data_IF_376402888746
#
_entry.id   IF_376402888746
#
_cell.length_a   1.000
_cell.length_b   1.000
_cell.length_c   1.000
_cell.angle_alpha   90.00
_cell.angle_beta   90.00
_cell.angle_gamma   90.00
#
_symmetry.space_group_name_H-M   'P 1'
#
loop_
_entity.id
_entity.type
_entity.pdbx_description
1 polymer ?
#
# COMPACT_ATOMS: atom_id res chain seq x y z
N UNK A 1 -15.51 -16.72 -3.36
CA UNK A 1 -13.95 -16.53 -3.78
C UNK A 1 -13.47 -16.41 -2.22
N UNK A 2 -12.36 -16.71 -1.62
CA UNK A 2 -11.98 -16.55 -0.60
C UNK A 2 -11.63 -14.58 -0.26
N UNK A 3 -12.06 -13.78 0.61
CA UNK A 3 -11.69 -12.65 1.04
C UNK A 3 -10.25 -12.49 1.43
N UNK A 4 -9.74 -13.62 2.59
CA UNK A 4 -8.66 -13.76 2.82
C UNK A 4 -8.25 -14.65 2.21
N UNK A 5 -6.92 -14.84 2.60
CA UNK A 5 -5.91 -15.89 2.17
C UNK A 5 -5.18 -16.49 3.59
N UNK A 6 -5.27 -17.92 4.10
CA UNK A 6 -4.80 -18.34 4.79
C UNK A 6 -3.51 -18.74 4.31
N UNK A 7 -2.78 -18.73 3.18
CA UNK A 7 -2.27 -19.24 2.61
C UNK A 7 -0.92 -18.43 2.46
N UNK A 8 -0.20 -18.72 3.03
CA UNK A 8 1.50 -17.60 3.24
C UNK A 8 2.07 -17.54 1.82
N UNK A 9 2.55 -16.70 1.03
CA UNK A 9 3.40 -16.73 0.48
C UNK A 9 4.90 -16.37 0.72
N UNK A 10 5.96 -17.15 0.44
CA UNK A 10 7.34 -17.16 0.88
C UNK A 10 8.06 -17.19 -0.23
N UNK A 11 9.25 -15.80 -0.04
CA UNK A 11 9.98 -15.49 -1.35
C UNK A 11 11.49 -15.52 -0.28
N UNK A 12 12.75 -15.96 -0.98
CA UNK A 12 13.85 -16.39 -0.84
C UNK A 12 14.78 -15.13 -1.20
N UNK A 13 15.63 -14.63 -0.90
CA UNK A 13 16.76 -13.16 -1.38
C UNK A 13 17.79 -13.41 -0.48
N UNK A 14 18.62 -13.03 -1.53
CA UNK A 14 20.49 -12.97 -0.40
C UNK A 14 20.75 -11.19 -0.58
N UNK A 15 21.17 -11.24 0.62
CA UNK A 15 21.55 -10.16 1.27
C UNK A 15 20.93 -8.49 1.49
N UNK A 16 20.15 -8.59 0.61
CA UNK A 16 19.32 -7.15 0.80
C UNK A 16 17.37 -7.32 -0.11
N UNK A 17 17.12 -7.04 0.66
CA UNK A 17 15.21 -6.59 0.16
C UNK A 17 15.06 -5.45 0.01
N UNK A 18 15.21 -4.95 -1.21
CA UNK A 18 14.73 -3.49 -1.93
C UNK A 18 13.86 -3.41 -2.52
N UNK A 19 13.00 -2.15 -2.13
CA UNK A 19 11.66 -2.08 -2.46
C UNK A 19 11.10 -0.79 -2.68
N UNK A 20 9.81 -0.53 -3.23
CA UNK A 20 9.19 0.35 -3.82
C UNK A 20 7.61 0.86 -3.17
N UNK A 21 7.42 1.53 -2.55
CA UNK A 21 6.25 1.93 -2.44
C UNK A 21 5.48 2.87 -2.69
N UNK A 22 4.04 2.43 -3.68
CA UNK A 22 3.41 3.87 -4.49
C UNK A 22 1.87 3.09 -4.60
N UNK A 23 1.04 4.89 -4.33
CA UNK A 23 -0.42 4.81 -4.37
C UNK A 23 -0.98 5.85 -4.96
N UNK A 24 -2.28 5.78 -5.04
CA UNK A 24 -3.20 6.39 -5.80
C UNK A 24 -2.24 7.10 -6.92
N UNK A 25 -2.12 6.07 -8.27
CA UNK A 25 -1.58 6.03 -9.24
C UNK A 25 -1.98 5.99 -10.50
N UNK A 26 -3.17 5.56 -10.82
CA UNK A 26 -4.28 4.98 -11.38
C UNK A 26 -4.42 6.65 -12.47
N UNK A 27 -4.58 7.44 -12.23
CA UNK A 27 -4.46 8.50 -13.09
C UNK A 27 -4.32 9.22 -14.68
N UNK A 28 -4.68 8.72 -15.65
CA UNK A 28 -4.20 9.13 -16.90
C UNK A 28 -4.09 10.58 -17.59
N UNK A 29 -4.85 11.41 -16.85
CA UNK A 29 -5.24 12.73 -17.52
C UNK A 29 -4.02 13.57 -17.10
N UNK A 30 -3.76 14.69 -17.72
CA UNK A 30 -3.38 15.90 -17.46
C UNK A 30 -3.52 16.57 -16.44
N UNK A 31 -2.75 16.67 -15.03
CA UNK A 31 -3.27 17.75 -13.72
C UNK A 31 -3.51 18.98 -14.91
N UNK A 32 -4.43 19.99 -13.77
CA UNK A 32 -4.88 21.37 -14.40
C UNK A 32 -3.43 22.37 -14.57
N UNK A 33 -3.08 22.48 -16.44
CA UNK A 33 -1.86 23.25 -16.41
C UNK A 33 -0.29 22.90 -16.70
N UNK A 34 -0.60 21.55 -16.90
CA UNK A 34 0.71 20.79 -17.29
C UNK A 34 1.19 19.71 -18.61
N UNK A 35 2.36 19.84 -18.56
CA UNK A 35 2.75 19.41 -20.33
C UNK A 35 2.56 17.88 -19.71
N UNK A 36 2.78 17.40 -18.62
CA UNK A 36 2.65 15.51 -19.14
C UNK A 36 1.81 15.45 -17.66
N UNK A 37 1.13 13.84 -17.42
CA UNK A 37 0.57 13.80 -16.53
C UNK A 37 1.45 13.45 -15.86
N UNK A 38 0.56 13.60 -14.51
CA UNK A 38 1.96 13.09 -13.23
C UNK A 38 2.61 11.81 -12.85
N UNK A 39 1.42 11.06 -12.98
CA UNK A 39 1.85 9.25 -12.89
C UNK A 39 2.88 9.37 -14.03
N UNK A 40 3.63 9.98 -15.52
CA UNK A 40 4.29 9.66 -15.96
C UNK A 40 6.12 9.87 -15.48
N UNK A 41 5.81 10.83 -14.71
CA UNK A 41 6.76 11.86 -14.42
C UNK A 41 7.18 10.87 -13.33
N UNK A 42 6.20 10.07 -11.98
CA UNK A 42 6.92 9.53 -11.02
C UNK A 42 7.35 7.92 -11.67
N UNK A 43 6.35 7.40 -12.62
CA UNK A 43 6.94 6.28 -13.64
C UNK A 43 8.09 5.77 -13.85
N UNK A 44 8.52 7.58 -14.56
CA UNK A 44 10.15 7.29 -15.15
C UNK A 44 11.28 7.27 -13.83
N UNK A 45 10.50 8.49 -12.93
CA UNK A 45 11.58 8.33 -12.03
C UNK A 45 12.03 6.88 -10.96
N UNK A 46 10.42 6.28 -11.09
CA UNK A 46 10.40 5.03 -10.16
C UNK A 46 10.96 3.97 -10.75
N UNK A 47 11.36 4.19 -12.16
CA UNK A 47 11.98 3.01 -12.70
C UNK A 47 13.45 3.54 -12.88
N UNK A 48 14.59 4.52 -13.15
CA UNK A 48 15.64 4.66 -12.69
C UNK A 48 15.87 4.17 -11.51
N UNK A 49 14.73 4.48 -10.74
CA UNK A 49 15.17 4.06 -9.05
C UNK A 49 15.85 2.22 -8.76
N UNK A 50 14.23 1.64 -9.27
CA UNK A 50 14.11 0.19 -9.23
C UNK A 50 14.97 -0.06 -10.02
N UNK A 51 15.65 0.06 -11.46
CA UNK A 51 17.05 -0.15 -12.14
C UNK A 51 18.26 -0.08 -11.15
N UNK A 52 18.44 0.83 -10.68
CA UNK A 52 19.08 1.77 -9.80
C UNK A 52 19.81 0.39 -8.85
N UNK A 53 18.87 0.04 -8.29
CA UNK A 53 18.88 -0.34 -6.49
C UNK A 53 18.50 -1.72 -6.96
N UNK A 54 18.10 -2.16 -8.28
CA UNK A 54 17.93 -3.46 -8.14
C UNK A 54 16.79 -3.98 -7.47
N UNK A 55 15.60 -3.11 -7.40
CA UNK A 55 14.23 -3.25 -6.26
C UNK A 55 13.81 -4.88 -6.95
N UNK A 56 13.15 -5.31 -6.15
CA UNK A 56 13.05 -6.77 -6.02
C UNK A 56 11.17 -6.81 -6.29
N UNK A 57 10.62 -6.04 -5.90
CA UNK A 57 9.05 -5.57 -5.72
C UNK A 57 8.49 -4.34 -5.47
N UNK A 58 7.35 -4.28 -5.59
CA UNK A 58 6.62 -2.74 -5.08
C UNK A 58 5.63 -3.19 -4.25
N UNK A 59 5.00 -2.62 -3.63
CA UNK A 59 3.78 -2.31 -2.46
C UNK A 59 3.10 -1.30 -3.30
N UNK A 60 2.07 -1.81 -3.72
CA UNK A 60 0.92 -0.58 -4.17
C UNK A 60 0.06 -0.82 -3.30
N UNK A 61 -0.01 0.40 -2.46
CA UNK A 61 -0.98 0.59 -1.54
C UNK A 61 -2.51 1.09 -1.78
N UNK A 62 -2.76 1.18 -3.32
CA UNK A 62 -4.64 1.12 -3.57
C UNK A 62 -4.65 2.09 -4.30
N UNK A 63 -5.64 2.21 -5.14
CA UNK A 63 -6.44 3.26 -5.98
C UNK A 63 -5.68 3.27 -7.06
N UNK A 64 -5.42 2.03 -7.67
CA UNK A 64 -4.72 1.31 -8.58
C UNK A 64 -5.44 1.98 -10.00
N UNK A 65 -6.70 2.45 -10.22
CA UNK A 65 -7.23 2.83 -11.27
C UNK A 65 -8.34 4.09 -10.88
N UNK A 66 -8.09 5.08 -11.57
CA UNK A 66 -9.32 6.37 -11.34
C UNK A 66 -10.05 6.49 -12.75
N UNK A 67 -11.31 7.20 -12.31
CA UNK A 67 -11.59 8.08 -13.74
C UNK A 67 -10.78 8.86 -14.10
N UNK A 68 -10.43 9.42 -15.52
CA UNK A 68 -9.78 10.52 -16.12
C UNK A 68 -10.90 11.24 -16.87
N UNK A 69 -11.53 10.64 -17.36
CA UNK A 69 -12.66 11.81 -18.21
C UNK A 69 -13.85 11.56 -17.63
N UNK A 70 -15.31 12.11 -18.47
CA UNK A 70 -16.06 12.26 -17.91
C UNK A 70 -17.04 10.56 -18.02
N UNK A 71 -16.74 10.05 -19.80
CA UNK A 71 -17.21 9.12 -19.91
C UNK A 71 -16.68 7.80 -19.06
N UNK A 72 -15.10 7.85 -18.81
CA UNK A 72 -14.60 6.80 -17.78
C UNK A 72 -15.34 6.91 -16.71
N UNK A 73 -14.82 5.38 -16.51
CA UNK A 73 -15.37 4.88 -14.75
C UNK A 73 -13.89 4.69 -13.89
N UNK A 74 -14.50 4.24 -12.62
CA UNK A 74 -13.18 4.59 -11.17
C UNK A 74 -12.68 2.70 -11.36
N UNK A 75 -11.77 2.48 -10.85
CA UNK A 75 -11.44 1.35 -10.66
C UNK A 75 -11.20 0.57 -11.85
N UNK A 76 -11.71 -0.89 -12.15
CA UNK A 76 -11.72 -1.86 -13.25
C UNK A 76 -13.01 -2.07 -13.92
N UNK A 77 -13.34 -2.70 -14.90
CA UNK A 77 -15.07 -3.43 -15.09
C UNK A 77 -15.00 -4.53 -15.07
N UNK A 78 -14.04 -5.06 -15.51
CA UNK A 78 -13.58 -6.40 -15.73
C UNK A 78 -12.03 -6.95 -15.74
N UNK A 79 -11.60 -7.95 -15.90
CA UNK A 79 -9.85 -8.55 -16.38
C UNK A 79 -9.78 -8.09 -17.69
N UNK A 80 -10.43 -7.83 -19.01
CA UNK A 80 -10.42 -7.08 -19.93
C UNK A 80 -10.18 -5.71 -20.11
N UNK A 81 -10.14 -4.92 -18.91
CA UNK A 81 -10.86 -3.75 -19.09
C UNK A 81 -9.23 -3.03 -19.88
N UNK A 82 -9.23 -1.98 -20.55
CA UNK A 82 -8.31 -1.49 -21.59
C UNK A 82 -7.59 -0.20 -20.12
N UNK A 83 -7.81 -0.18 -18.81
CA UNK A 83 -7.19 0.24 -18.07
C UNK A 83 -5.59 -0.44 -17.41
N UNK A 84 -6.16 -1.46 -17.52
CA UNK A 84 -4.76 -2.56 -17.24
C UNK A 84 -2.99 -2.36 -18.01
N UNK A 85 -3.89 -2.14 -19.43
CA UNK A 85 -2.99 -1.47 -20.38
C UNK A 85 -2.40 -0.39 -20.42
N UNK A 86 -3.45 0.83 -20.42
CA UNK A 86 -3.34 2.67 -20.47
C UNK A 86 -2.97 2.91 -19.34
N UNK A 87 -3.27 2.27 -18.16
CA UNK A 87 -2.72 2.80 -16.62
C UNK A 87 -1.23 2.25 -16.53
N UNK A 88 -1.11 0.88 -16.38
CA UNK A 88 -0.74 -0.18 -15.74
C UNK A 88 0.57 -0.32 -16.76
N UNK A 89 0.41 -1.20 -17.44
CA UNK A 89 1.45 -1.77 -18.46
C UNK A 89 2.01 -0.77 -19.13
N UNK A 90 1.73 0.19 -20.06
CA UNK A 90 2.28 1.12 -20.77
C UNK A 90 2.60 2.26 -20.09
N UNK A 91 2.86 2.54 -19.45
CA UNK A 91 3.35 3.51 -18.34
C UNK A 91 4.32 3.00 -17.06
N UNK A 92 4.52 1.99 -16.58
CA UNK A 92 5.65 1.09 -15.54
C UNK A 92 6.12 0.37 -16.77
N UNK A 93 7.20 0.95 -17.20
CA UNK A 93 8.35 0.10 -17.94
C UNK A 93 9.65 -0.27 -17.52
N UNK A 94 10.30 -1.38 -18.03
CA UNK A 94 11.86 -1.73 -17.60
C UNK A 94 11.90 -2.57 -16.25
N UNK A 95 12.39 -2.37 -15.31
CA UNK A 95 13.04 -2.88 -14.00
C UNK A 95 11.44 -2.92 -13.88
N UNK A 96 10.43 -1.80 -13.34
CA UNK A 96 9.18 -2.21 -12.85
C UNK A 96 8.29 -3.38 -13.36
N UNK A 97 8.25 -3.45 -14.61
CA UNK A 97 7.42 -4.45 -16.02
C UNK A 97 8.28 -5.84 -15.40
N UNK A 98 8.94 -5.92 -14.63
CA UNK A 98 9.60 -7.47 -14.46
C UNK A 98 9.70 -8.21 -12.81
N UNK A 99 9.36 -6.83 -12.12
CA UNK A 99 9.14 -7.49 -10.68
C UNK A 99 7.56 -7.24 -10.24
N UNK A 100 7.04 -7.69 -8.88
CA UNK A 100 5.83 -8.11 -8.43
C UNK A 100 5.49 -6.27 -7.61
N UNK A 101 4.08 -6.38 -7.97
CA UNK A 101 3.29 -5.37 -7.31
C UNK A 101 2.38 -6.00 -6.39
N UNK A 102 3.28 -6.12 -4.97
CA UNK A 102 1.96 -6.28 -3.92
C UNK A 102 1.35 -5.49 -3.60
N UNK A 103 -0.58 -5.83 -4.36
CA UNK A 103 -1.51 -4.21 -4.42
C UNK A 103 -2.47 -5.22 -3.28
N UNK A 104 -2.71 -3.78 -2.59
CA UNK A 104 -4.14 -3.85 -1.76
C UNK A 104 -5.07 -2.66 -2.69
N UNK A 105 -6.23 -3.23 -2.52
CA UNK A 105 -7.35 -2.09 -2.60
C UNK A 105 -7.50 -0.51 -2.20
N UNK A 106 -7.89 0.62 -3.27
CA UNK A 106 -8.30 1.67 -2.32
C UNK A 106 -9.46 1.51 -2.56
N UNK A 107 -10.13 3.06 -2.25
CA UNK A 107 -11.66 3.01 -2.28
C UNK A 107 -12.15 3.23 -3.86
N UNK A 108 -11.14 3.98 -4.27
CA UNK A 108 -11.08 3.86 -5.93
C UNK A 108 -11.85 2.48 -6.63
N UNK A 109 -10.75 1.55 -6.28
CA UNK A 109 -10.83 0.19 -6.99
C UNK A 109 -12.13 -0.45 -6.78
N UNK A 110 -12.95 -0.05 -5.46
CA UNK A 110 -14.18 -0.30 -5.26
C UNK A 110 -15.02 0.29 -5.53
N UNK A 111 -15.12 1.43 -6.33
CA UNK A 111 -16.52 2.20 -6.96
C UNK A 111 -16.84 1.52 -7.84
N UNK A 112 -15.71 0.35 -7.87
CA UNK A 112 -16.11 -0.54 -9.55
C UNK A 112 -16.13 -1.77 -9.37
N UNK A 113 -15.56 -2.61 -9.68
CA UNK A 113 -15.25 -4.21 -9.72
C UNK A 113 -14.08 -4.32 -9.47
N UNK A 114 -14.20 -4.48 -7.79
CA UNK A 114 -12.73 -4.89 -7.26
C UNK A 114 -12.21 -5.70 -7.09
N UNK A 115 -13.26 -7.12 -7.54
CA UNK A 115 -13.00 -8.66 -7.75
C UNK A 115 -11.78 -9.12 -8.82
N UNK A 116 -12.33 -7.70 -10.09
CA UNK A 116 -11.87 -8.14 -11.22
C UNK A 116 -10.22 -7.97 -10.95
N UNK A 117 -9.82 -7.73 -10.08
CA UNK A 117 -8.29 -7.14 -10.08
C UNK A 117 -7.69 -8.17 -9.12
N UNK A 118 -8.38 -8.78 -8.50
CA UNK A 118 -8.25 -10.07 -8.06
C UNK A 118 -8.64 -11.51 -8.95
N UNK A 119 -8.79 -11.49 -9.90
CA UNK A 119 -9.09 -11.91 -11.02
C UNK A 119 -8.22 -12.10 -11.77
N UNK A 120 -7.64 -10.69 -12.22
CA UNK A 120 -6.82 -10.51 -13.09
C UNK A 120 -5.81 -10.89 -12.40
N UNK A 121 -5.24 -10.72 -11.17
CA UNK A 121 -3.83 -11.25 -10.62
C UNK A 121 -3.60 -12.53 -10.19
N UNK A 122 -4.73 -13.43 -10.06
CA UNK A 122 -5.45 -14.96 -10.11
C UNK A 122 -4.63 -15.84 -11.45
N UNK A 123 -5.53 -15.23 -13.05
CA UNK A 123 -5.39 -15.71 -13.77
C UNK A 123 -5.09 -15.08 -15.38
N UNK A 124 -4.34 -13.89 -14.81
CA UNK A 124 -3.65 -12.81 -16.02
C UNK A 124 -2.41 -12.85 -16.09
N UNK A 125 -2.59 -12.16 -14.96
CA UNK A 125 -0.62 -11.00 -14.63
C UNK A 125 -0.72 -11.55 -13.29
N UNK A 126 -0.18 -12.03 -13.01
CA UNK A 126 1.01 -12.74 -11.55
C UNK A 126 1.46 -11.79 -11.12
N UNK A 127 1.50 -10.78 -11.94
CA UNK A 127 2.41 -9.58 -11.18
C UNK A 127 1.87 -8.59 -10.96
N UNK A 128 0.50 -8.28 -11.40
CA UNK A 128 -0.14 -7.60 -10.10
C UNK A 128 -1.22 -8.51 -8.79
N UNK A 129 -0.31 -8.74 -7.91
CA UNK A 129 -0.66 -9.38 -7.12
C UNK A 129 -1.40 -9.35 -6.03
N UNK A 130 -2.54 -9.93 -6.36
CA UNK A 130 -3.76 -8.97 -5.14
C UNK A 130 -4.31 -10.86 -5.15
N UNK A 131 -3.99 -11.84 -4.49
CA UNK A 131 -4.50 -13.02 -4.34
C UNK A 131 -5.92 -13.19 -4.01
N UNK A 132 -6.27 -11.89 -2.88
CA UNK A 132 -7.26 -11.89 -2.33
C UNK A 132 -7.44 -10.40 -1.36
N UNK A 133 -8.66 -9.69 -0.76
CA UNK A 133 -8.13 -8.50 -0.15
C UNK A 133 -7.84 -8.68 0.85
N UNK A 134 -7.37 -9.74 1.83
CA UNK A 134 -6.51 -9.88 2.94
C UNK A 134 -5.56 -10.77 2.42
N UNK A 135 -4.24 -11.11 2.72
CA UNK A 135 -3.23 -11.51 2.26
C UNK A 135 -1.76 -11.80 2.85
N UNK A 136 -1.07 -12.83 3.38
CA UNK A 136 -0.29 -12.39 4.06
C UNK A 136 1.21 -13.41 3.25
N UNK A 137 2.44 -12.31 2.99
CA UNK A 137 3.50 -12.97 2.50
C UNK A 137 4.87 -12.47 3.54
N UNK A 138 6.21 -13.44 3.10
CA UNK A 138 6.85 -13.85 3.54
C UNK A 138 8.44 -13.63 2.86
N UNK A 139 8.95 -13.11 3.46
CA UNK A 139 10.56 -12.97 3.19
C UNK A 139 11.54 -13.38 3.77
N UNK A 140 12.34 -13.88 3.41
CA UNK A 140 13.36 -14.66 3.92
C UNK A 140 14.93 -13.58 3.42
N UNK A 141 15.38 -13.33 4.39
CA UNK A 141 17.03 -12.87 3.14
C UNK A 141 17.54 -13.53 4.11
N UNK A 142 18.48 -14.51 3.58
CA UNK A 142 19.90 -15.03 3.74
C UNK A 142 21.20 -13.93 3.55
N UNK A 143 21.48 -13.28 4.59
CA UNK A 143 22.46 -12.66 4.75
C UNK A 143 23.62 -12.97 5.43
N UNK A 144 24.07 -12.61 6.55
CA UNK A 144 24.94 -13.02 7.52
C UNK A 144 24.23 -13.77 8.55
N UNK A 145 22.92 -13.04 9.04
CA UNK A 145 21.87 -13.18 9.79
C UNK A 145 20.79 -13.52 8.78
N UNK A 146 20.30 -14.65 9.21
CA UNK A 146 18.68 -15.17 8.25
C UNK A 146 17.89 -13.94 9.10
N UNK A 147 17.01 -13.48 8.28
CA UNK A 147 16.35 -11.90 8.47
C UNK A 147 14.65 -12.48 7.85
N UNK A 148 13.64 -12.62 8.80
CA UNK A 148 12.56 -13.05 8.31
C UNK A 148 11.66 -11.64 8.40
N UNK A 149 10.93 -11.46 7.54
CA UNK A 149 10.32 -10.14 7.33
C UNK A 149 9.00 -10.50 6.71
N UNK A 150 7.68 -10.53 7.54
CA UNK A 150 6.76 -10.94 7.38
C UNK A 150 5.58 -9.07 7.15
N UNK A 151 5.17 -9.32 6.18
CA UNK A 151 4.16 -8.64 4.96
C UNK A 151 2.15 -8.85 5.35
N UNK A 152 1.72 -8.08 6.03
CA UNK A 152 0.30 -8.38 5.58
C UNK A 152 -0.46 -7.16 5.79
N UNK A 153 -1.17 -7.78 4.33
CA UNK A 153 -2.10 -6.67 3.40
C UNK A 153 -3.27 -6.91 3.64
N UNK A 154 -4.13 -5.49 4.12
CA UNK A 154 -5.41 -5.70 4.61
C UNK A 154 -6.36 -4.83 3.81
N UNK A 155 -7.24 -5.11 3.35
CA UNK A 155 -8.51 -4.05 3.13
C UNK A 155 -9.01 -3.03 4.21
N UNK A 156 -8.46 -1.82 4.05
CA UNK A 156 -8.80 -1.25 5.34
C UNK A 156 -10.10 -0.59 4.82
N UNK A 157 -11.23 -0.55 3.97
CA UNK A 157 -12.74 -0.17 3.18
C UNK A 157 -13.56 -0.62 4.22
N UNK A 158 -13.12 -1.82 5.04
CA UNK A 158 -14.49 -2.27 5.96
C UNK A 158 -14.04 -1.41 7.38
N UNK A 159 -12.78 -1.09 7.50
CA UNK A 159 -12.53 -0.10 8.34
C UNK A 159 -13.18 1.26 8.82
N UNK A 160 -12.71 1.57 7.30
CA UNK A 160 -12.90 3.28 6.94
C UNK A 160 -14.15 3.76 7.16
N UNK A 161 -14.87 2.63 6.33
CA UNK A 161 -16.48 3.19 6.39
C UNK A 161 -17.10 2.20 6.96
N UNK A 162 -18.12 3.15 7.71
CA UNK A 162 -19.48 2.19 8.02
C UNK A 162 -20.59 2.07 6.43
N UNK A 163 -21.21 0.75 6.74
CA UNK A 163 -21.98 0.28 5.67
C UNK A 163 -22.97 1.66 5.08
N UNK A 164 -23.86 2.74 6.31
CA UNK A 164 -24.47 3.28 6.12
C UNK A 164 -24.22 4.63 5.63
N UNK A 165 -22.51 4.57 5.71
CA UNK A 165 -22.04 6.28 5.08
C UNK A 165 -20.88 5.72 4.08
N UNK A 166 -21.16 4.39 3.52
CA UNK A 166 -20.44 4.17 2.17
C UNK A 166 -21.26 5.58 1.37
N UNK A 167 -20.14 6.19 0.40
CA UNK A 167 -20.57 7.48 -0.45
C UNK A 167 -20.74 6.88 -1.83
N UNK A 168 -20.73 6.39 -2.41
CA UNK A 168 -21.11 5.14 -3.63
C UNK A 168 -21.63 3.95 -3.26
N UNK A 169 -22.56 4.23 -4.23
CA UNK A 169 -23.70 3.13 -4.77
C UNK A 169 -23.21 1.55 -5.09
N UNK A 170 -22.19 1.62 -5.84
CA UNK A 170 -21.26 0.10 -6.34
C UNK A 170 -20.29 -0.12 -5.47
N UNK A 171 -19.99 0.36 -4.41
CA UNK A 171 -19.29 0.39 -3.38
C UNK A 171 -20.40 -0.65 -2.97
N UNK A 172 -21.30 0.30 -1.99
CA UNK A 172 -22.06 -0.68 -1.33
C UNK A 172 -22.35 -1.75 -1.94
N UNK A 173 -22.97 -1.76 -2.63
CA UNK A 173 -23.28 -3.00 -3.68
C UNK A 173 -22.25 -4.27 -3.28
N UNK A 174 -20.79 -3.91 -3.93
CA UNK A 174 -19.85 -4.58 -3.60
C UNK A 174 -19.60 -5.17 -2.00
N UNK A 175 -19.64 -4.07 -1.29
CA UNK A 175 -19.84 -4.60 0.05
C UNK A 175 -20.97 -5.42 0.75
N UNK A 176 -22.07 -5.17 -0.10
CA UNK A 176 -23.79 -6.68 0.38
C UNK A 176 -23.13 -7.64 -0.61
N UNK A 177 -22.68 -7.77 -1.69
CA UNK A 177 -21.88 -9.22 -1.87
C UNK A 177 -21.19 -9.97 -1.13
N UNK A 178 -20.16 -9.29 -0.46
CA UNK A 178 -19.24 -10.13 0.50
C UNK A 178 -19.71 -9.76 1.73
N UNK A 179 -21.36 -9.51 1.78
CA UNK A 179 -21.86 -9.41 3.28
C UNK A 179 -20.91 -8.47 4.05
N UNK A 180 -20.38 -7.41 4.01
CA UNK A 180 -19.93 -6.17 4.85
C UNK A 180 -20.71 -5.50 5.07
N UNK A 181 -22.18 -5.78 4.89
CA UNK A 181 -22.91 -4.88 5.61
C UNK A 181 -23.24 -4.31 6.66
N UNK A 182 -22.51 -5.29 7.78
CA UNK A 182 -22.21 -5.11 9.01
C UNK A 182 -21.67 -5.35 9.96
N UNK A 183 -21.21 -4.93 11.43
CA UNK A 183 -20.03 -5.01 11.81
C UNK A 183 -19.59 -6.40 12.38
N UNK A 184 -20.10 -7.58 12.29
CA UNK A 184 -20.01 -9.35 12.35
C UNK A 184 -18.95 -9.25 11.73
N UNK A 185 -19.00 -8.61 10.39
CA UNK A 185 -17.60 -8.87 9.67
C UNK A 185 -16.36 -7.82 9.75
N UNK A 186 -16.43 -6.97 10.54
CA UNK A 186 -15.24 -6.04 10.97
C UNK A 186 -14.92 -6.90 12.13
N UNK A 187 -15.36 -7.21 12.94
CA UNK A 187 -14.99 -7.84 13.92
C UNK A 187 -14.02 -9.44 13.54
N UNK A 188 -14.90 -10.09 12.47
CA UNK A 188 -14.19 -11.21 11.74
C UNK A 188 -12.99 -10.85 11.27
N UNK A 189 -12.37 -9.76 10.58
CA UNK A 189 -11.56 -9.38 9.54
C UNK A 189 -10.00 -8.60 10.90
N UNK A 190 -10.81 -7.84 12.13
CA UNK A 190 -10.13 -7.85 13.09
C UNK A 190 -9.63 -9.11 14.08
N UNK A 191 -10.05 -10.30 13.53
CA UNK A 191 -9.94 -11.37 14.37
C UNK A 191 -8.72 -11.76 13.60
N UNK A 192 -9.37 -12.00 12.37
CA UNK A 192 -8.21 -12.35 11.33
C UNK A 192 -6.85 -11.91 11.29
N UNK A 193 -7.14 -10.72 11.58
CA UNK A 193 -5.48 -9.87 11.16
C UNK A 193 -5.12 -9.89 12.86
N UNK A 194 -5.47 -10.16 14.06
CA UNK A 194 -5.01 -10.20 14.92
C UNK A 194 -4.36 -11.90 14.90
N UNK A 195 -4.96 -12.58 14.41
CA UNK A 195 -4.47 -14.35 14.21
C UNK A 195 -2.92 -14.23 13.37
N UNK A 196 -3.16 -13.77 12.60
CA UNK A 196 -2.17 -13.01 11.83
C UNK A 196 -0.65 -12.53 12.44
N UNK A 197 -1.07 -11.49 12.92
CA UNK A 197 -0.04 -11.08 14.11
C UNK A 197 0.75 -11.76 15.17
N UNK A 198 -0.34 -12.64 15.47
CA UNK A 198 0.40 -13.42 16.61
C UNK A 198 0.77 -14.71 15.78
N UNK A 199 0.53 -15.20 14.64
CA UNK A 199 1.45 -16.31 13.68
C UNK A 199 3.01 -15.63 13.72
N UNK A 200 2.96 -14.35 13.23
CA UNK A 200 4.36 -13.89 12.52
C UNK A 200 5.10 -13.27 13.72
N UNK A 201 4.94 -13.84 14.86
CA UNK A 201 5.24 -13.07 16.22
C UNK A 201 7.66 -13.59 16.58
N UNK A 202 7.78 -14.70 15.24
CA UNK A 202 8.93 -15.03 14.87
C UNK A 202 9.64 -14.57 13.94
N UNK A 203 9.30 -13.25 13.13
CA UNK A 203 9.81 -12.48 12.20
C UNK A 203 10.48 -11.23 13.06
N UNK A 204 11.61 -11.03 12.09
CA UNK A 204 12.54 -9.89 12.78
C UNK A 204 12.11 -8.08 12.14
N UNK A 205 10.73 -8.82 11.10
CA UNK A 205 10.07 -7.51 11.21
C UNK A 205 8.17 -7.96 10.66
N UNK A 206 7.31 -7.25 11.46
CA UNK A 206 6.29 -7.33 10.84
C UNK A 206 5.73 -6.00 10.33
N UNK A 207 5.15 -5.82 8.94
CA UNK A 207 5.05 -4.80 7.86
C UNK A 207 3.58 -5.24 7.85
N UNK A 208 2.76 -3.65 7.81
CA UNK A 208 1.41 -4.23 7.13
C UNK A 208 1.44 -3.16 6.09
N UNK A 209 0.34 -3.49 5.35
CA UNK A 209 -0.20 -2.24 4.02
C UNK A 209 -1.68 -2.49 3.64
N UNK A 210 -1.71 -1.31 3.75
CA UNK A 210 -3.44 -0.80 3.50
C UNK A 210 -3.27 0.50 2.52
N UNK A 211 -4.84 0.61 2.97
CA UNK A 211 -5.06 2.12 1.78
C UNK A 211 -5.06 3.28 2.51
N UNK A 212 -6.00 3.43 3.82
CA UNK A 212 -6.30 4.31 4.28
C UNK A 212 -5.12 4.91 5.73
N UNK A 213 -4.56 6.40 5.67
CA UNK A 213 -3.73 6.39 6.16
C UNK A 213 -4.30 5.93 8.20
N UNK A 214 -2.70 5.93 8.63
CA UNK A 214 -2.85 5.31 10.77
C UNK A 214 -2.28 6.75 10.69
N UNK A 215 -2.57 7.49 10.41
CA UNK A 215 -1.09 9.19 10.40
C UNK A 215 -2.14 9.88 11.09
N UNK A 216 -1.67 10.85 12.23
CA UNK A 216 -2.34 12.37 12.45
C UNK A 216 -4.03 11.94 12.99
N UNK A 217 -4.48 12.80 12.21
CA UNK A 217 -6.23 13.02 12.23
C UNK A 217 -6.50 11.84 11.54
N UNK A 218 -5.91 11.31 10.45
CA UNK A 218 -6.28 10.22 9.68
C UNK A 218 -6.73 8.95 10.12
N UNK A 219 -6.16 8.89 11.48
CA UNK A 219 -6.43 7.73 12.36
C UNK A 219 -8.19 7.82 12.86
N UNK A 220 -8.66 8.98 12.95
CA UNK A 220 -9.96 9.22 13.81
C UNK A 220 -11.08 8.75 13.00
N UNK A 221 -10.99 7.86 11.69
CA UNK A 221 -12.66 7.51 11.26
C UNK A 221 -12.79 6.22 11.53
N UNK A 222 -14.15 5.87 12.14
CA UNK A 222 -14.76 4.61 12.44
C UNK A 222 -13.89 3.82 13.05
N UNK A 223 -13.67 2.39 12.39
CA UNK A 223 -12.62 1.31 13.54
C UNK A 223 -11.17 1.19 12.89
N UNK A 224 -10.89 2.51 12.60
CA UNK A 224 -9.32 2.60 11.74
C UNK A 224 -8.68 2.75 13.39
N UNK A 225 -8.73 3.21 14.60
CA UNK A 225 -7.92 3.08 15.89
C UNK A 225 -8.09 1.61 16.65
N UNK A 226 -9.06 0.85 16.17
CA UNK A 226 -8.45 -0.91 16.90
C UNK A 226 -7.41 -1.20 15.48
N UNK A 227 -7.10 -0.52 14.76
CA UNK A 227 -6.30 -1.01 13.74
C UNK A 227 -4.33 -0.61 14.57
N UNK A 228 -4.67 0.28 14.92
CA UNK A 228 -3.63 0.78 15.82
C UNK A 228 -2.93 0.25 16.51
N UNK A 229 -4.40 -0.15 17.94
CA UNK A 229 -4.09 -0.91 18.80
C UNK A 229 -3.29 -1.81 18.73
N UNK A 230 -4.07 -2.66 17.60
CA UNK A 230 -3.55 -3.93 17.25
C UNK A 230 -2.38 -3.67 16.74
N UNK A 231 -1.52 -3.35 15.91
CA UNK A 231 -0.48 -3.28 15.43
C UNK A 231 0.66 -2.52 16.72
N UNK A 232 -0.01 -1.37 17.25
CA UNK A 232 0.86 -1.30 18.91
C UNK A 232 0.83 -2.99 20.23
N UNK A 233 0.04 -3.49 20.14
CA UNK A 233 -0.14 -4.15 20.79
C UNK A 233 0.68 -5.82 20.44
N UNK A 234 0.77 -5.57 19.16
CA UNK A 234 1.71 -7.10 18.74
C UNK A 234 3.23 -6.41 18.29
N UNK A 235 3.15 -5.08 18.17
CA UNK A 235 4.65 -4.83 17.74
C UNK A 235 4.93 -4.58 16.14
N UNK A 236 3.92 -4.17 15.29
CA UNK A 236 4.37 -3.92 13.68
C UNK A 236 5.54 -2.82 13.62
N UNK A 237 6.50 -3.53 12.94
CA UNK A 237 7.39 -2.55 12.33
C UNK A 237 6.83 -1.15 12.02
N UNK A 238 5.86 -1.40 10.53
CA UNK A 238 5.64 -0.09 9.95
C UNK A 238 4.45 -0.40 9.39
N UNK A 239 3.53 0.81 9.27
CA UNK A 239 2.58 0.72 8.20
C UNK A 239 2.93 1.14 6.88
N UNK A 240 2.50 1.19 6.05
CA UNK A 240 2.45 1.43 5.03
C UNK A 240 0.72 1.83 4.41
N UNK A 241 0.33 3.39 3.94
CA UNK A 241 -0.63 3.49 3.15
C UNK A 241 -0.24 4.84 2.06
N UNK A 242 -1.83 4.98 1.18
CA UNK A 242 -2.08 5.75 0.40
C UNK A 242 -2.97 6.86 0.31
N UNK A 243 -4.01 7.01 -0.18
CA UNK A 243 -5.49 7.51 0.39
C UNK A 243 -5.47 9.19 0.03
N UNK A 244 -4.64 9.23 1.32
CA UNK A 244 -4.05 11.33 1.55
C UNK A 244 -3.01 11.22 0.72
N UNK A 245 -3.39 11.94 -0.70
CA UNK A 245 -2.69 12.23 -1.68
C UNK A 245 -1.44 13.27 -1.75
N UNK A 246 -0.30 12.55 -0.75
CA UNK A 246 0.90 13.02 0.10
C UNK A 246 1.52 11.98 0.16
N UNK A 247 3.07 12.56 0.36
CA UNK A 247 4.17 11.90 1.05
C UNK A 247 4.30 12.46 2.57
N UNK A 248 4.01 11.62 3.16
CA UNK A 248 4.00 12.05 4.99
C UNK A 248 4.89 10.70 5.80
N UNK A 249 5.48 10.76 6.83
CA UNK A 249 6.13 9.99 8.31
C UNK A 249 5.25 10.78 9.16
N UNK A 250 4.76 9.80 9.91
CA UNK A 250 4.99 9.54 11.36
C UNK A 250 5.88 8.73 12.28
N UNK A 251 7.11 9.31 13.04
CA UNK A 251 8.04 8.52 13.50
C UNK A 251 7.58 7.73 14.67
N UNK A 252 8.17 6.49 14.85
CA UNK A 252 7.63 5.91 16.27
C UNK A 252 8.29 6.22 17.49
N UNK A 253 6.86 6.11 18.35
CA UNK A 253 7.17 7.11 19.60
C UNK A 253 7.28 5.86 20.96
N UNK A 254 7.73 6.38 21.91
CA UNK A 254 7.83 5.11 23.09
C UNK A 254 6.64 4.61 23.28
N UNK A 255 5.75 5.07 23.26
CA UNK A 255 4.24 4.44 23.21
C UNK A 255 3.46 4.37 22.50
N UNK A 256 4.17 4.14 20.83
CA UNK A 256 3.56 3.76 19.61
C UNK A 256 4.56 3.65 18.90
N UNK A 257 4.99 2.17 18.94
CA UNK A 257 6.76 1.73 18.87
C UNK A 257 6.57 1.29 16.85
N UNK A 258 5.13 1.50 16.31
CA UNK A 258 5.09 1.50 14.75
C UNK A 258 5.44 3.13 14.42
N UNK A 259 5.82 2.43 12.77
CA UNK A 259 5.88 3.56 11.64
C UNK A 259 4.76 3.81 10.95
N UNK A 260 4.18 5.18 10.49
CA UNK A 260 3.65 4.93 9.92
C UNK A 260 3.79 5.97 8.50
N UNK A 261 3.78 5.69 7.54
CA UNK A 261 4.33 6.09 6.17
C UNK A 261 3.22 5.92 5.22
N UNK A 262 3.17 7.37 4.50
CA UNK A 262 1.93 7.60 3.39
C UNK A 262 2.63 7.65 2.33
N UNK A 263 2.51 7.21 1.26
CA UNK A 263 3.06 7.67 -0.30
C UNK A 263 1.86 7.44 -1.13
N UNK A 264 0.97 8.36 -1.35
CA UNK A 264 -0.38 8.41 -2.04
C UNK A 264 -0.29 9.80 -3.09
N UNK A 265 1.02 10.16 -3.31
CA UNK A 265 1.69 11.08 -4.20
C UNK A 265 1.88 10.76 -5.52
N UNK A 266 1.49 9.51 -6.06
CA UNK A 266 2.03 9.12 -7.44
C UNK A 266 0.98 9.70 -8.63
N UNK A 267 -0.22 10.26 -8.38
CA UNK A 267 -0.62 10.87 -9.75
C UNK A 267 -1.71 12.16 -9.22
N UNK A 268 -2.02 12.45 -8.01
CA UNK A 268 -3.22 13.36 -7.41
C UNK A 268 -1.91 13.78 -6.02
N UNK A 269 -2.28 14.79 -5.69
CA UNK A 269 -1.73 15.81 -4.69
C UNK A 269 -3.10 16.61 -3.70
N UNK A 270 -2.77 16.89 -2.36
CA UNK A 270 -3.55 16.80 -1.26
C UNK A 270 -2.83 17.80 0.24
N UNK A 271 -3.54 18.53 0.96
CA UNK A 271 -2.73 19.12 1.92
C UNK A 271 -2.34 17.83 3.16
N UNK A 272 -2.67 16.88 2.76
CA UNK A 272 -2.50 15.93 3.53
C UNK A 272 -3.00 15.82 5.07
N UNK A 273 -2.51 14.70 6.23
CA UNK A 273 -3.18 15.09 7.11
C UNK A 273 -2.61 15.72 8.30
N UNK A 274 -3.29 16.19 9.19
CA UNK A 274 -2.65 17.14 10.56
C UNK A 274 -2.21 16.17 11.67
N UNK A 275 -0.91 16.49 12.28
CA UNK A 275 -0.17 15.79 13.29
C UNK A 275 0.55 14.57 12.98
N UNK A 276 1.10 14.97 11.97
CA UNK A 276 2.45 14.03 11.41
C UNK A 276 3.25 14.81 11.99
N UNK A 277 4.47 14.37 11.71
CA UNK A 277 5.90 14.70 12.28
C UNK A 277 6.10 15.10 11.10
N UNK A 278 6.51 14.78 9.70
CA UNK A 278 6.78 15.24 8.82
C UNK A 278 5.90 15.03 7.46
N UNK A 279 5.77 15.76 6.60
CA UNK A 279 4.96 15.44 5.10
C UNK A 279 5.36 16.59 4.15
N UNK A 280 5.03 16.53 2.85
CA UNK A 280 5.72 17.16 1.70
C UNK A 280 4.01 18.20 1.51
N UNK A 281 4.45 19.44 1.20
CA UNK A 281 3.15 20.07 0.84
C UNK A 281 2.39 19.74 -0.36
N UNK A 282 0.95 19.79 -0.96
CA UNK A 282 0.34 20.03 -1.93
C UNK A 282 1.41 20.58 -3.66
N UNK A 283 1.35 19.19 -3.95
CA UNK A 283 1.94 19.57 -5.96
C UNK A 283 2.91 19.26 -5.76
N UNK A 284 3.53 18.24 -4.37
CA UNK A 284 4.33 17.32 -4.68
C UNK A 284 4.14 15.91 -4.98
N UNK A 285 4.93 15.21 -6.03
CA UNK A 285 4.13 13.77 -6.18
C UNK A 285 5.86 13.13 -6.15
N UNK A 286 5.51 11.70 -5.72
CA UNK A 286 6.78 11.05 -5.84
C UNK A 286 6.13 9.88 -4.94
N UNK A 287 7.36 9.05 -4.41
CA UNK A 287 7.00 7.84 -3.86
C UNK A 287 8.00 7.17 -2.66
N UNK A 288 7.92 6.13 -2.35
CA UNK A 288 8.58 5.74 -0.81
C UNK A 288 9.75 4.66 -1.67
N UNK A 289 10.82 4.77 -1.62
CA UNK A 289 11.72 3.48 -0.93
C UNK A 289 13.04 2.98 -0.11
N UNK A 290 13.07 1.98 -0.23
CA UNK A 290 13.30 0.95 1.53
C UNK A 290 13.75 0.12 1.19
N UNK A 291 14.73 -0.02 1.67
CA UNK A 291 16.05 -1.28 1.94
C UNK A 291 15.75 -1.90 3.53
N UNK A 292 16.15 -2.52 3.16
CA UNK A 292 15.80 -3.90 4.64
C UNK A 292 17.29 -4.77 4.72
N UNK A 293 18.32 -4.56 5.23
CA UNK A 293 19.54 -4.99 5.82
C UNK A 293 18.92 -5.91 6.69
N UNK A 294 19.49 -6.92 7.10
CA UNK A 294 19.22 -7.61 8.88
C UNK A 294 18.47 -6.98 9.64
N UNK A 295 19.01 -6.27 10.56
CA UNK A 295 17.86 -5.03 11.59
C UNK A 295 17.90 -3.85 11.17
N UNK A 296 18.42 -3.39 10.35
CA UNK A 296 18.30 -2.19 9.43
C UNK A 296 17.42 -2.03 8.51
N UNK A 297 16.08 -1.19 8.71
CA UNK A 297 15.48 -0.55 7.10
C UNK A 297 15.57 0.55 7.14
N UNK A 298 16.25 1.17 5.75
CA UNK A 298 16.69 2.41 5.79
C UNK A 298 15.66 2.52 4.46
N UNK A 299 15.19 4.08 4.68
CA UNK A 299 14.24 4.19 3.25
C UNK A 299 14.25 5.95 3.53
N UNK A 300 13.56 6.58 2.30
CA UNK A 300 14.07 7.54 1.66
C UNK A 300 12.47 8.24 0.76
N UNK A 301 12.01 9.25 1.23
CA UNK A 301 10.84 9.67 0.41
C UNK A 301 11.49 10.52 -0.98
N UNK A 302 10.72 10.35 -2.20
CA UNK A 302 11.62 10.35 -4.01
C UNK A 302 10.54 11.61 -4.24
N UNK A 303 10.84 12.83 -4.28
CA UNK A 303 10.18 13.63 -5.30
C UNK A 303 10.34 13.13 -6.46
N UNK A 304 9.30 13.10 -7.07
CA UNK A 304 9.25 12.85 -9.14
C UNK A 304 8.25 13.94 -9.38
N UNK A 305 7.53 15.16 -9.12
CA UNK A 305 6.89 16.00 -9.12
C UNK A 305 7.74 16.72 -11.01
N UNK A 306 8.95 16.28 -10.96
CA UNK A 306 9.30 16.05 -12.63
C UNK A 306 10.45 14.89 -12.92
N UNK A 307 10.79 15.20 -14.10
CA UNK A 307 11.53 13.78 -14.26
C UNK A 307 12.91 13.80 -13.95
N UNK A 308 13.37 15.02 -12.98
CA UNK A 308 14.58 14.70 -12.24
C UNK A 308 14.01 14.30 -10.52
N UNK A 309 14.44 13.03 -10.19
CA UNK A 309 14.51 12.63 -9.06
C UNK A 309 15.07 13.71 -7.86
N UNK A 310 14.80 14.44 -6.70
CA UNK A 310 15.12 14.94 -5.52
C UNK A 310 14.55 13.75 -4.39
N UNK A 311 15.53 12.94 -3.40
CA UNK A 311 15.49 13.05 -2.31
C UNK A 311 15.01 14.13 -0.96
N UNK A 312 13.74 14.15 -0.64
CA UNK A 312 12.90 15.07 0.64
C UNK A 312 13.07 14.93 1.78
N UNK A 313 12.99 13.52 1.97
CA UNK A 313 13.63 13.07 3.64
C UNK A 313 13.97 11.63 3.26
N UNK A 314 14.84 11.56 4.60
CA UNK A 314 15.53 9.97 4.40
C UNK A 314 15.54 9.93 5.90
N UNK A 315 15.36 8.50 6.24
CA UNK A 315 15.37 7.84 8.09
C UNK A 315 15.48 6.52 8.03
N UNK A 316 15.39 5.51 8.89
CA UNK A 316 15.99 4.53 9.55
C UNK A 316 15.17 3.82 10.22
N UNK A 317 14.84 2.87 10.26
CA UNK A 317 14.26 1.68 11.67
C UNK A 317 14.85 0.72 12.05
N UNK A 318 15.09 0.41 12.88
CA UNK A 318 15.73 -1.02 13.93
C UNK A 318 14.62 -1.91 13.88
N UNK A 319 15.00 -3.61 13.73
CA UNK A 319 13.83 -4.56 14.00
C UNK A 319 13.31 -4.44 15.05
N UNK A 320 12.28 -5.24 15.21
CA UNK A 320 11.66 -5.19 16.28
C UNK A 320 12.58 -6.45 17.68
N UNK A 321 12.43 -5.75 18.23
CA UNK A 321 13.21 -6.70 19.57
C UNK A 321 12.60 -8.23 19.93
N UNK A 322 12.28 -8.84 20.45
CA UNK A 322 11.83 -10.15 21.00
C UNK A 322 10.80 -9.72 21.31
N UNK A 323 9.30 -9.50 21.02
CA UNK A 323 7.83 -8.83 21.62
C UNK A 323 7.59 -9.83 22.12
N UNK A 324 7.15 -9.50 23.03
CA UNK A 324 6.02 -10.45 23.85
C UNK A 324 5.07 -9.12 23.90
N UNK A 325 3.35 -9.38 23.32
CA UNK A 325 2.60 -9.12 24.06
C UNK A 325 2.39 -8.79 25.27
N UNK A 326 2.00 -7.50 25.77
CA UNK A 326 1.28 -6.76 26.80
C UNK A 326 -0.02 -7.20 27.09
#
# INVERSE_FOLDING_TARGET
MPESSDIIFEERYNDILDFLVIGDWGFQGKGVGRKHGNQKNVAFVMKKWAERYNSKFIINVGDSFYKSENDDHQGVDSIYDDKWKTAWLDVYKGRLAEIPWYSVAGNHDWYNNVYAEIEYSLNVNSRFFMPSLFYVRTNIISGKKQTKVAWIHIDTNLFFYTYDMIPNDQMKNNFNILGWNNDIEVENKLRWIEQQLIEQQDSDWILVAGHHPLIGACVSFNYMPRLVELFERYGVSAYFAGHAHVLEYQTPKPDSPVAYFTSGAASRTSDGCSGKDWGMPEGTFGFLHATIIENEMTFSFVNATTTKDKIVYQGKLTARSTWRPK
#
